data_IF_230698652195
#
_entry.id   IF_230698652195
#
_cell.length_a   1.000
_cell.length_b   1.000
_cell.length_c   1.000
_cell.angle_alpha   90.00
_cell.angle_beta   90.00
_cell.angle_gamma   90.00
#
_symmetry.space_group_name_H-M   'P 1'
#
loop_
_entity.id
_entity.type
_entity.pdbx_description
1 polymer ?
#
# COMPACT_ATOMS: atom_id res chain seq x y z
N UNK A 1 13.01 -26.36 3.06
CA UNK A 1 12.80 -25.45 2.30
C UNK A 1 11.67 -24.99 1.67
N UNK A 2 11.07 -24.19 1.90
CA UNK A 2 10.08 -23.69 1.18
C UNK A 2 10.59 -22.34 0.54
N UNK A 3 10.55 -22.38 -0.77
CA UNK A 3 10.98 -21.68 -2.03
C UNK A 3 9.49 -21.10 -2.26
N UNK A 4 9.42 -19.95 -0.97
CA UNK A 4 7.95 -19.13 -1.34
C UNK A 4 8.57 -18.07 -2.39
N UNK A 5 8.70 -18.17 -3.65
CA UNK A 5 8.84 -17.55 -4.79
C UNK A 5 7.47 -17.62 -5.82
N UNK A 6 6.71 -16.69 -5.93
CA UNK A 6 6.09 -16.84 -7.17
C UNK A 6 7.50 -16.05 -7.85
N UNK A 7 8.02 -17.05 -8.54
CA UNK A 7 9.63 -16.49 -9.34
C UNK A 7 8.74 -15.98 -10.87
N UNK A 8 7.94 -15.67 -10.60
CA UNK A 8 7.37 -15.55 -11.96
C UNK A 8 6.16 -13.90 -11.91
N UNK A 9 6.13 -13.40 -10.79
CA UNK A 9 5.53 -12.19 -10.83
C UNK A 9 5.79 -11.62 -10.02
N UNK A 10 5.76 -9.75 -9.79
CA UNK A 10 6.28 -9.27 -8.78
C UNK A 10 5.46 -7.92 -8.93
N UNK A 11 4.86 -7.49 -7.47
CA UNK A 11 3.80 -6.45 -7.80
C UNK A 11 4.38 -5.87 -7.00
N UNK A 12 4.37 -4.29 -6.87
CA UNK A 12 5.02 -2.85 -6.03
C UNK A 12 4.13 -1.68 -6.54
N UNK A 13 3.95 -0.76 -5.42
CA UNK A 13 3.19 0.32 -5.42
C UNK A 13 4.54 1.70 -5.89
N UNK A 14 4.19 2.74 -6.81
CA UNK A 14 4.87 3.65 -6.86
C UNK A 14 4.53 4.81 -6.92
N UNK A 15 4.78 5.69 -6.44
CA UNK A 15 4.54 7.29 -5.68
C UNK A 15 5.31 8.02 -6.72
N UNK A 16 4.39 9.10 -7.49
CA UNK A 16 4.88 9.85 -8.57
C UNK A 16 4.37 11.50 -7.79
N UNK A 17 5.34 11.94 -7.87
CA UNK A 17 6.01 13.10 -6.88
C UNK A 17 5.72 14.36 -7.37
N UNK A 18 5.73 14.02 -9.19
CA UNK A 18 6.67 15.00 -10.06
C UNK A 18 6.14 16.32 -9.87
N UNK A 19 4.79 16.21 -9.88
CA UNK A 19 3.75 17.45 -10.14
C UNK A 19 3.73 18.00 -8.70
N UNK A 20 4.36 17.63 -7.59
CA UNK A 20 4.06 18.33 -6.42
C UNK A 20 5.16 19.46 -6.25
N UNK A 21 5.11 20.55 -5.68
CA UNK A 21 6.15 21.83 -5.47
C UNK A 21 6.68 20.99 -4.65
N UNK A 22 7.92 21.77 -4.22
CA UNK A 22 8.90 22.08 -3.26
C UNK A 22 9.04 22.55 -2.02
N UNK A 23 8.98 21.97 -1.20
CA UNK A 23 9.02 22.62 0.58
C UNK A 23 10.74 22.75 0.55
N UNK A 24 11.03 24.32 0.74
CA UNK A 24 12.38 24.78 1.20
C UNK A 24 12.36 24.58 3.04
N UNK A 25 13.44 24.33 3.31
CA UNK A 25 14.02 24.41 4.68
C UNK A 25 15.25 24.16 4.92
N UNK A 26 15.85 25.44 6.28
CA UNK A 26 16.99 25.93 6.18
C UNK A 26 17.79 25.02 7.17
N UNK A 27 18.35 23.86 7.01
CA UNK A 27 19.60 23.52 7.98
C UNK A 27 20.40 24.04 8.38
N UNK A 28 20.08 24.68 9.25
CA UNK A 28 20.96 26.03 10.05
C UNK A 28 21.92 25.23 11.15
N UNK A 29 21.86 24.05 11.03
CA UNK A 29 23.09 23.22 12.08
C UNK A 29 24.14 22.59 10.79
N UNK A 30 24.09 22.88 10.12
CA UNK A 30 24.96 21.90 8.55
C UNK A 30 26.15 22.91 9.24
N UNK A 31 27.34 22.17 8.76
CA UNK A 31 29.03 22.60 8.83
C UNK A 31 29.50 22.94 7.72
N UNK A 32 29.86 23.95 7.17
CA UNK A 32 30.92 25.16 7.61
C UNK A 32 29.75 26.31 8.15
N UNK A 33 28.66 26.01 6.97
CA UNK A 33 27.34 27.38 6.83
C UNK A 33 25.57 26.03 6.67
N UNK A 34 24.99 27.37 6.68
CA UNK A 34 23.47 26.58 7.02
C UNK A 34 23.08 25.92 5.53
N UNK A 35 22.92 25.15 5.19
CA UNK A 35 22.01 24.92 3.64
C UNK A 35 20.57 24.79 3.63
N UNK A 36 20.45 25.06 2.52
CA UNK A 36 18.79 24.96 1.77
C UNK A 36 19.23 23.51 1.48
N UNK A 37 17.83 22.89 2.32
CA UNK A 37 17.47 21.29 1.97
C UNK A 37 15.86 21.36 1.01
N UNK A 38 15.73 20.97 -0.14
CA UNK A 38 14.40 21.05 -0.94
C UNK A 38 13.90 19.47 -1.10
N UNK A 39 12.42 19.34 -0.44
CA UNK A 39 12.02 18.01 -0.74
C UNK A 39 10.27 18.16 -1.48
N UNK A 40 10.04 17.36 -1.96
CA UNK A 40 8.50 17.28 -2.85
C UNK A 40 7.70 17.12 -1.56
N UNK A 41 6.57 17.99 -1.69
CA UNK A 41 5.77 18.19 -0.42
C UNK A 41 4.95 19.15 -0.53
N UNK A 42 3.42 18.18 -0.29
CA UNK A 42 2.15 19.00 -0.69
C UNK A 42 1.49 19.55 0.76
N UNK A 43 1.48 20.89 0.59
CA UNK A 43 1.17 21.89 1.50
C UNK A 43 -0.36 21.56 1.69
N UNK A 44 -0.93 22.04 3.00
CA UNK A 44 -2.71 22.23 2.93
C UNK A 44 -3.11 22.89 1.82
N UNK A 45 -4.41 22.75 0.95
CA UNK A 45 -4.79 23.86 0.40
C UNK A 45 -4.20 23.64 -1.40
N UNK A 46 -3.18 22.62 -1.25
CA UNK A 46 -2.63 22.55 -2.67
C UNK A 46 -3.60 21.73 -3.27
N UNK A 47 -3.53 21.19 -5.11
CA UNK A 47 -4.37 20.76 -5.79
C UNK A 47 -3.16 19.65 -5.74
N UNK A 48 -2.26 19.44 -6.23
CA UNK A 48 -0.86 18.92 -6.78
C UNK A 48 -0.44 17.71 -5.17
N UNK A 49 -1.41 16.71 -5.57
CA UNK A 49 -0.12 15.88 -4.46
C UNK A 49 -0.05 14.36 -5.51
N UNK A 50 1.27 13.75 -4.62
CA UNK A 50 1.49 12.49 -5.06
C UNK A 50 0.16 11.65 -5.64
N UNK A 51 0.74 11.06 -6.73
CA UNK A 51 -0.16 10.16 -7.14
C UNK A 51 0.61 8.51 -7.07
N UNK A 52 -0.52 7.36 -6.24
CA UNK A 52 0.06 6.36 -6.19
C UNK A 52 -0.38 5.21 -7.35
N UNK A 53 0.72 4.50 -7.96
CA UNK A 53 0.60 3.45 -9.18
C UNK A 53 0.39 2.26 -8.04
N UNK A 54 0.06 1.23 -9.15
CA UNK A 54 0.39 -0.08 -8.64
C UNK A 54 0.68 -0.86 -9.91
N UNK A 55 1.84 -1.63 -10.24
CA UNK A 55 2.03 -2.32 -11.05
C UNK A 55 2.46 -3.96 -10.56
N UNK A 56 2.28 -4.66 -11.87
CA UNK A 56 2.52 -6.05 -11.73
C UNK A 56 3.71 -5.86 -12.56
N UNK A 57 5.06 -6.71 -12.44
CA UNK A 57 5.98 -6.96 -13.28
C UNK A 57 5.38 -8.90 -13.37
N UNK A 58 5.73 -9.25 -14.62
CA UNK A 58 5.81 -10.29 -15.16
C UNK A 58 7.05 -10.66 -15.26
N UNK A 59 8.10 -11.21 -14.44
CA UNK A 59 9.52 -11.35 -14.75
C UNK A 59 9.88 -12.81 -16.09
N UNK A 60 8.64 -13.28 -16.41
CA UNK A 60 8.79 -14.45 -17.05
C UNK A 60 9.10 -13.80 -18.92
N UNK A 61 8.29 -12.82 -18.96
CA UNK A 61 8.06 -12.55 -20.07
C UNK A 61 8.56 -10.98 -19.95
N UNK A 62 8.92 -10.46 -18.86
CA UNK A 62 9.33 -9.34 -18.63
C UNK A 62 8.50 -8.09 -19.22
N UNK A 63 7.54 -8.04 -18.98
CA UNK A 63 6.57 -7.55 -19.42
C UNK A 63 6.03 -6.61 -17.72
N UNK A 64 5.58 -4.98 -17.90
CA UNK A 64 4.96 -4.42 -16.76
C UNK A 64 3.42 -4.17 -16.83
N UNK A 65 2.57 -4.47 -16.17
CA UNK A 65 1.02 -3.43 -16.39
C UNK A 65 0.81 -3.08 -15.48
N UNK A 66 0.27 -1.93 -15.51
CA UNK A 66 -0.47 -0.63 -14.48
C UNK A 66 -1.76 -1.43 -14.24
N UNK A 67 -1.92 -1.23 -13.14
CA UNK A 67 -2.92 -2.19 -12.41
C UNK A 67 -4.00 -0.92 -12.15
N UNK A 68 -5.20 -0.71 -12.67
CA UNK A 68 -6.49 0.18 -12.19
C UNK A 68 -6.56 -0.02 -10.48
N UNK A 69 -6.59 1.11 -9.98
CA UNK A 69 -7.01 1.30 -8.42
C UNK A 69 -7.10 2.85 -7.93
N UNK A 70 -7.38 3.50 -9.23
CA UNK A 70 -7.90 5.13 -8.53
C UNK A 70 -9.77 4.18 -7.51
N UNK A 71 -9.72 5.14 -6.56
CA UNK A 71 -11.45 5.07 -6.27
C UNK A 71 -11.07 6.92 -6.03
N UNK A 72 -10.28 7.04 -5.12
CA UNK A 72 -10.53 8.60 -4.25
C UNK A 72 -9.42 9.81 -4.54
N UNK A 73 -9.39 10.79 -4.54
CA UNK A 73 -8.70 11.75 -5.13
C UNK A 73 -7.84 11.77 -3.76
N UNK A 74 -5.93 11.88 -3.94
CA UNK A 74 -5.20 11.60 -3.37
C UNK A 74 -4.92 10.38 -2.27
N UNK A 75 -5.22 9.75 -2.64
CA UNK A 75 -5.54 8.74 -2.19
C UNK A 75 -4.01 7.65 -2.08
N UNK A 76 -4.21 7.13 -0.42
CA UNK A 76 -2.51 6.27 -0.41
C UNK A 76 -3.25 4.95 -0.57
N UNK A 77 -1.89 3.97 -1.14
CA UNK A 77 -2.27 2.44 -1.28
C UNK A 77 -1.15 1.64 -0.96
N UNK A 78 -1.69 0.55 0.09
CA UNK A 78 -0.56 -0.40 0.87
C UNK A 78 -0.58 -1.80 0.07
N UNK A 79 0.60 -2.44 -0.03
CA UNK A 79 0.51 -3.29 -0.19
C UNK A 79 0.49 -4.19 1.11
N UNK A 80 -1.21 -5.58 1.10
CA UNK A 80 -0.69 -6.26 2.54
C UNK A 80 0.41 -7.45 2.19
N UNK A 81 1.34 -7.78 2.99
CA UNK A 81 1.97 -8.57 2.91
C UNK A 81 1.68 -9.95 3.97
N UNK A 82 2.24 -10.83 3.82
CA UNK A 82 2.47 -12.17 3.95
C UNK A 82 2.65 -11.95 5.47
N UNK A 83 2.35 -11.96 6.87
CA UNK A 83 3.41 -11.97 8.15
C UNK A 83 4.62 -12.91 8.28
N UNK A 84 5.73 -12.72 8.49
CA UNK A 84 6.80 -13.38 8.82
C UNK A 84 6.76 -13.72 10.17
N UNK A 85 6.78 -14.91 10.62
CA UNK A 85 6.58 -15.72 11.45
C UNK A 85 8.07 -15.38 12.13
N UNK A 86 9.06 -15.50 12.11
CA UNK A 86 10.56 -15.15 12.17
C UNK A 86 11.06 -14.04 11.44
N UNK A 87 11.90 -12.90 11.99
CA UNK A 87 12.50 -12.70 11.33
C UNK A 87 14.01 -13.26 11.56
N UNK A 88 14.60 -13.65 10.81
CA UNK A 88 16.19 -14.32 10.49
C UNK A 88 16.79 -13.05 10.37
N UNK A 89 17.71 -13.13 11.38
CA UNK A 89 19.03 -12.22 11.42
C UNK A 89 19.69 -12.00 9.96
N UNK A 90 19.28 -11.10 9.11
CA UNK A 90 20.27 -10.48 7.62
C UNK A 90 19.54 -11.42 6.75
N UNK A 91 18.19 -11.45 6.98
CA UNK A 91 17.30 -11.45 5.61
C UNK A 91 16.39 -9.97 5.30
N UNK A 92 16.50 -8.97 5.21
CA UNK A 92 15.90 -7.60 4.64
C UNK A 92 14.57 -8.40 4.06
N UNK A 93 13.80 -7.52 4.65
CA UNK A 93 12.44 -7.64 4.53
C UNK A 93 11.58 -8.17 3.24
N UNK A 94 11.69 -9.73 2.83
CA UNK A 94 11.28 -10.40 1.42
C UNK A 94 9.91 -10.80 2.18
N UNK A 95 8.76 -9.56 2.31
CA UNK A 95 7.36 -9.99 2.85
C UNK A 95 6.87 -10.96 1.59
N UNK A 96 6.26 -12.22 1.90
CA UNK A 96 5.60 -12.42 0.67
C UNK A 96 4.26 -11.49 0.25
N UNK A 97 3.42 -10.83 -0.83
CA UNK A 97 2.57 -10.05 -0.97
C UNK A 97 1.69 -10.92 -2.17
N UNK A 98 1.88 -12.32 -2.20
CA UNK A 98 1.05 -13.27 -2.72
C UNK A 98 0.46 -13.88 -1.89
N UNK A 99 -0.74 -14.21 -1.80
CA UNK A 99 -1.63 -14.95 -0.93
C UNK A 99 -2.74 -15.98 -1.19
N UNK A 100 -2.55 -17.01 -0.70
CA UNK A 100 -3.85 -17.89 -1.04
C UNK A 100 -3.16 -18.89 -2.36
N UNK A 101 -3.15 -19.03 -3.43
CA UNK A 101 -2.90 -19.52 -4.89
C UNK A 101 -1.99 -19.01 -5.60
N UNK A 102 -1.21 -18.05 -4.75
CA UNK A 102 0.06 -17.49 -5.71
C UNK A 102 -0.64 -16.50 -6.94
N UNK A 103 -2.01 -16.49 -6.85
CA UNK A 103 -2.47 -15.69 -8.25
C UNK A 103 -3.07 -14.06 -8.05
N UNK A 104 -3.03 -14.52 -6.50
CA UNK A 104 -3.82 -13.29 -5.75
C UNK A 104 -3.30 -12.61 -4.50
N UNK A 105 -3.19 -11.34 -4.66
CA UNK A 105 -2.90 -10.73 -3.30
C UNK A 105 -3.95 -9.27 -2.85
N UNK A 106 -3.63 -8.84 -1.53
CA UNK A 106 -4.34 -7.56 -1.34
C UNK A 106 -3.83 -6.75 -1.00
N UNK A 107 -4.52 -5.54 -1.16
CA UNK A 107 -3.95 -4.34 -0.79
C UNK A 107 -5.18 -3.07 -0.28
N UNK A 108 -4.64 -2.49 0.41
CA UNK A 108 -5.60 -1.43 1.20
C UNK A 108 -5.76 -0.01 0.61
N UNK A 109 -6.18 0.36 0.05
CA UNK A 109 -6.49 2.31 -0.50
C UNK A 109 -7.16 2.80 0.33
N UNK A 110 -7.00 3.92 1.17
CA UNK A 110 -7.38 5.11 1.91
C UNK A 110 -7.53 6.34 1.39
N UNK A 111 -8.77 6.88 1.46
CA UNK A 111 -8.89 8.12 1.25
C UNK A 111 -7.56 9.34 2.16
N UNK A 112 -7.35 10.75 1.97
CA UNK A 112 -6.23 11.37 2.64
C UNK A 112 -7.05 11.79 3.84
N UNK A 113 -8.33 11.83 4.29
CA UNK A 113 -8.65 12.13 5.09
C UNK A 113 -9.22 10.66 6.31
N UNK A 114 -8.43 9.81 5.69
CA UNK A 114 -8.69 8.56 6.11
C UNK A 114 -10.11 8.26 6.94
N UNK A 115 -11.05 8.54 6.35
CA UNK A 115 -12.88 8.66 6.02
C UNK A 115 -13.18 7.39 5.48
N UNK A 116 -12.49 6.85 4.40
CA UNK A 116 -12.82 5.64 3.66
C UNK A 116 -11.68 5.08 3.35
N UNK A 117 -11.54 3.69 3.50
CA UNK A 117 -10.64 2.50 3.64
C UNK A 117 -11.38 1.52 2.81
N UNK A 118 -10.67 1.02 1.63
CA UNK A 118 -11.13 0.00 0.87
C UNK A 118 -10.16 -1.15 1.04
N UNK A 119 -10.35 -2.67 1.35
CA UNK A 119 -9.51 -3.61 1.41
C UNK A 119 -9.98 -3.92 0.18
N UNK A 120 -8.77 -4.49 -1.00
CA UNK A 120 -9.33 -4.51 -2.09
C UNK A 120 -8.32 -6.07 -2.43
N UNK A 121 -8.87 -7.09 -3.40
CA UNK A 121 -8.03 -8.13 -3.98
C UNK A 121 -7.76 -8.30 -5.79
N UNK A 122 -6.79 -8.31 -5.48
CA UNK A 122 -6.37 -8.03 -7.16
C UNK A 122 -6.30 -9.74 -7.39
N UNK A 123 -6.09 -10.39 -8.58
CA UNK A 123 -6.21 -11.81 -9.30
C UNK A 123 -5.34 -11.88 -10.48
N UNK A 124 -4.30 -12.00 -10.38
CA UNK A 124 -3.91 -11.95 -11.73
C UNK A 124 -4.67 -12.58 -13.25
N UNK A 125 -4.57 -11.29 -14.61
CA UNK A 125 -5.01 -11.14 -15.55
C UNK A 125 -6.19 -10.17 -15.44
N UNK A 126 -7.00 -9.84 -14.20
CA UNK A 126 -7.61 -8.87 -14.07
C UNK A 126 -7.24 -7.26 -14.60
N UNK A 127 -7.70 -6.08 -14.68
CA UNK A 127 -7.34 -5.03 -15.31
C UNK A 127 -7.50 -3.98 -13.95
N UNK A 128 -8.34 -4.46 -12.90
CA UNK A 128 -8.48 -3.59 -11.61
C UNK A 128 -8.62 -4.64 -10.51
N UNK A 129 -8.46 -3.31 -9.70
CA UNK A 129 -8.48 -4.50 -8.05
C UNK A 129 -10.05 -3.96 -8.00
N UNK A 130 -10.34 -5.36 -6.68
CA UNK A 130 -11.81 -5.52 -6.70
C UNK A 130 -11.92 -5.33 -4.70
N UNK A 131 -12.77 -4.41 -4.80
CA UNK A 131 -13.24 -4.01 -3.19
C UNK A 131 -13.79 -5.20 -2.68
N UNK A 132 -12.90 -5.79 -1.25
CA UNK A 132 -13.87 -7.06 -0.81
C UNK A 132 -14.42 -6.50 0.77
N UNK A 133 -13.69 -5.73 1.42
CA UNK A 133 -14.22 -4.52 2.40
C UNK A 133 -14.33 -3.25 2.02
N UNK A 134 -15.03 -2.59 2.55
CA UNK A 134 -15.35 -0.93 2.52
C UNK A 134 -15.86 0.04 4.46
N UNK A 135 -14.80 0.65 4.40
CA UNK A 135 -14.48 1.28 5.82
C UNK A 135 -15.36 2.73 5.46
N UNK A 136 -16.24 3.01 6.18
CA UNK A 136 -16.54 4.43 6.00
C UNK A 136 -17.11 4.97 6.99
N UNK A 137 -16.17 5.67 7.84
CA UNK A 137 -16.80 6.46 8.79
C UNK A 137 -16.33 8.68 9.08
N UNK A 138 -16.93 8.86 9.22
CA UNK A 138 -17.48 10.18 9.57
C UNK A 138 -16.17 10.62 10.63
N UNK A 139 -15.27 9.95 11.14
CA UNK A 139 -14.25 10.19 12.10
C UNK A 139 -12.70 9.31 11.49
N UNK A 140 -11.61 9.75 11.60
CA UNK A 140 -10.43 9.35 11.37
C UNK A 140 -10.54 7.54 11.51
N UNK A 141 -10.41 7.31 10.76
CA UNK A 141 -9.84 5.70 10.64
C UNK A 141 -8.33 5.19 10.57
N UNK A 142 -7.79 4.23 11.72
CA UNK A 142 -6.44 3.55 11.73
C UNK A 142 -6.96 2.11 10.87
N UNK A 143 -5.67 2.66 9.93
CA UNK A 143 -4.85 1.25 8.72
C UNK A 143 -4.52 0.79 9.74
N UNK A 144 -4.60 -0.80 9.56
CA UNK A 144 -4.19 -2.23 10.19
C UNK A 144 -3.65 -3.04 9.48
N UNK A 145 -2.52 -3.89 10.12
CA UNK A 145 -2.41 -5.20 8.57
C UNK A 145 -3.50 -6.19 8.64
N UNK A 146 -3.97 -6.71 7.46
CA UNK A 146 -4.94 -7.61 7.58
C UNK A 146 -4.58 -9.30 7.72
N UNK A 147 -5.18 -10.30 8.29
CA UNK A 147 -4.75 -11.42 8.60
C UNK A 147 -5.84 -12.05 7.36
N UNK A 148 -4.72 -12.58 6.60
CA UNK A 148 -5.29 -13.86 5.64
C UNK A 148 -4.97 -15.07 5.92
N UNK A 149 -6.54 -15.92 5.88
CA UNK A 149 -6.59 -16.95 6.48
C UNK A 149 -7.19 -17.99 5.00
N UNK A 150 -7.12 -19.16 5.75
CA UNK A 150 -7.55 -20.16 4.82
C UNK A 150 -7.35 -19.74 3.01
N UNK A 151 -6.62 -20.06 2.50
CA UNK A 151 -5.59 -19.38 1.43
C UNK A 151 -6.65 -18.31 0.74
N UNK A 152 -6.79 -17.60 1.52
CA UNK A 152 -7.27 -16.31 0.60
C UNK A 152 -8.87 -16.07 0.87
N UNK A 153 -9.67 -17.32 1.47
CA UNK A 153 -11.30 -16.92 1.73
C UNK A 153 -11.59 -16.18 2.41
N UNK A 154 -10.89 -16.26 3.64
CA UNK A 154 -11.28 -15.30 5.28
C UNK A 154 -10.02 -14.40 5.48
N UNK A 155 -10.27 -13.27 5.91
CA UNK A 155 -9.72 -12.19 6.40
C UNK A 155 -9.89 -11.94 7.95
N UNK A 156 -8.86 -11.51 8.62
CA UNK A 156 -9.26 -10.97 9.45
C UNK A 156 -8.76 -9.63 9.77
N UNK A 157 -9.98 -8.59 9.74
CA UNK A 157 -9.83 -7.47 10.07
C UNK A 157 -9.67 -6.54 11.32
N UNK A 158 -9.28 -5.82 11.67
CA UNK A 158 -9.21 -4.94 13.24
C UNK A 158 -9.99 -3.64 12.40
N UNK A 159 -11.08 -3.40 13.17
CA UNK A 159 -12.13 -2.16 12.70
C UNK A 159 -13.15 -1.64 14.08
N UNK A 160 -13.15 -0.57 14.06
CA UNK A 160 -14.05 0.22 15.06
C UNK A 160 -15.36 0.97 14.38
N UNK A 161 -15.94 -0.13 13.66
CA UNK A 161 -17.06 0.36 12.42
C UNK A 161 -18.19 0.28 13.68
N UNK A 162 -18.00 -0.18 14.73
CA UNK A 162 -19.41 -0.32 15.45
C UNK A 162 -19.12 0.74 16.98
N UNK A 163 -18.03 1.52 16.71
CA UNK A 163 -17.98 2.18 17.96
C UNK A 163 -16.97 1.94 18.37
N UNK A 164 -16.64 0.69 18.59
CA UNK A 164 -15.06 0.37 19.21
C UNK A 164 -14.33 -0.99 18.79
N UNK A 165 -13.25 -1.12 18.63
CA UNK A 165 -12.10 -1.69 18.20
C UNK A 165 -12.14 -3.37 18.44
N UNK A 166 -12.61 -3.77 17.49
CA UNK A 166 -12.86 -5.34 17.33
C UNK A 166 -12.29 -6.01 16.15
N UNK A 167 -11.75 -7.44 16.20
CA UNK A 167 -11.78 -8.23 15.24
C UNK A 167 -12.80 -8.62 14.50
N UNK A 168 -13.01 -8.61 13.00
CA UNK A 168 -13.81 -9.23 12.47
C UNK A 168 -13.54 -10.14 11.20
N UNK A 169 -14.06 -11.51 10.97
CA UNK A 169 -13.53 -12.70 10.34
C UNK A 169 -14.50 -12.07 9.08
#
# INVERSE_FOLDING_TARGET
RQRQMCIRDSAMTVSDDRAVKELWVINSMAHPRPTLETYKYQMPGEKEAPIEHLYLFDLVDNKRKEIKVAAYKDQSIGLEYKPMMQKQRGMEDQAAVWQGDNNRFFLTRSSRDLHRIDVCSYTIGQDSVVPVIKERMNTYQETRPLRVLNGGKEIIQWSERDGWAHLYL
#
